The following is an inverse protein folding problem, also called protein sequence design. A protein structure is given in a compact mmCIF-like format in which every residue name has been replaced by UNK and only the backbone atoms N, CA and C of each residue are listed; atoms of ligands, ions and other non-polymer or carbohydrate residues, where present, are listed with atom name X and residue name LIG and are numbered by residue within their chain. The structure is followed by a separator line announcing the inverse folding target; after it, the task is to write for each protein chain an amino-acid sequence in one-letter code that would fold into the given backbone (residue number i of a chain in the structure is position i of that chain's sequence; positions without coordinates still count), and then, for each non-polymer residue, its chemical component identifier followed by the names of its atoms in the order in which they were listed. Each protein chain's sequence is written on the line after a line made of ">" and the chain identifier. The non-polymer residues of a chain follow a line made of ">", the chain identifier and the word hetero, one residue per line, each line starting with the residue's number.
data_IF_915004878138
#
_entry.id   IF_915004878138
#
_cell.length_a   1.000
_cell.length_b   1.000
_cell.length_c   1.000
_cell.angle_alpha   90.00
_cell.angle_beta   90.00
_cell.angle_gamma   90.00
#
_symmetry.space_group_name_H-M   'P 1'
#
loop_
_entity.id
_entity.type
_entity.pdbx_description
1 polymer ?
#
# COMPACT_ATOMS: atom_id res chain seq x y z
N UNK A 1 9.14 -46.65 -36.42
CA UNK A 1 8.79 -46.73 -35.25
C UNK A 1 8.94 -44.91 -34.93
N UNK A 2 8.17 -43.86 -35.30
CA UNK A 2 8.04 -42.98 -34.84
C UNK A 2 8.11 -42.18 -33.79
N UNK A 3 8.99 -41.77 -32.82
CA UNK A 3 9.21 -41.28 -31.77
C UNK A 3 9.17 -39.78 -31.80
N UNK A 4 7.55 -39.72 -31.53
CA UNK A 4 7.40 -38.76 -31.05
C UNK A 4 7.83 -37.73 -29.92
N UNK A 5 8.56 -37.01 -30.13
CA UNK A 5 9.13 -35.85 -29.53
C UNK A 5 7.36 -35.11 -28.60
N UNK A 6 7.56 -35.46 -27.57
CA UNK A 6 6.41 -34.49 -26.76
C UNK A 6 7.54 -32.98 -25.86
N UNK A 7 6.79 -31.98 -26.94
CA UNK A 7 7.29 -30.85 -26.62
C UNK A 7 6.40 -30.36 -25.57
N UNK A 8 7.00 -30.02 -24.30
CA UNK A 8 6.80 -29.83 -22.88
C UNK A 8 6.66 -27.88 -23.03
N UNK A 9 5.57 -27.86 -23.25
CA UNK A 9 5.28 -26.50 -23.77
C UNK A 9 5.12 -26.06 -21.59
N UNK A 10 6.23 -25.44 -21.30
CA UNK A 10 5.90 -24.81 -20.46
C UNK A 10 5.62 -23.52 -20.01
N UNK A 11 4.32 -24.17 -20.13
CA UNK A 11 3.39 -22.29 -19.66
C UNK A 11 3.59 -21.38 -18.72
N UNK A 12 3.64 -20.36 -19.21
CA UNK A 12 4.35 -19.34 -18.70
C UNK A 12 3.30 -18.95 -16.81
N UNK A 13 3.67 -19.15 -16.11
CA UNK A 13 2.77 -19.68 -14.99
C UNK A 13 3.33 -17.80 -14.45
N UNK A 14 2.43 -17.25 -14.92
CA UNK A 14 2.08 -15.70 -14.03
C UNK A 14 1.24 -16.05 -13.18
N UNK A 15 1.80 -16.85 -12.15
CA UNK A 15 0.84 -16.46 -10.86
C UNK A 15 0.99 -15.00 -10.38
N UNK A 16 0.68 -13.97 -10.94
CA UNK A 16 0.22 -12.40 -10.67
C UNK A 16 -0.78 -13.03 -9.49
N UNK A 17 -0.38 -12.40 -8.47
CA UNK A 17 -1.86 -12.66 -7.10
C UNK A 17 -2.97 -11.96 -7.95
N UNK A 18 -4.24 -12.69 -7.65
CA UNK A 18 -5.41 -12.65 -7.83
C UNK A 18 -5.65 -11.15 -7.06
N UNK A 19 -6.47 -9.97 -7.48
CA UNK A 19 -7.16 -9.23 -7.30
C UNK A 19 -7.57 -9.24 -5.32
N UNK A 20 -8.25 -10.10 -6.25
CA UNK A 20 -9.64 -10.70 -4.64
C UNK A 20 -8.66 -10.94 -3.14
N UNK A 21 -7.18 -11.75 -3.48
CA UNK A 21 -6.94 -11.88 -2.09
C UNK A 21 -6.19 -11.05 -1.74
N UNK A 22 -5.44 -9.96 -2.58
CA UNK A 22 -5.18 -8.69 -2.35
C UNK A 22 -6.12 -7.99 -1.82
N UNK A 23 -7.21 -7.88 -2.19
CA UNK A 23 -8.29 -7.11 -1.71
C UNK A 23 -8.47 -7.32 0.14
N UNK A 24 -8.82 -8.91 0.36
CA UNK A 24 -8.82 -9.44 1.28
C UNK A 24 -7.78 -9.16 2.20
N UNK A 25 -6.75 -9.50 1.71
CA UNK A 25 -5.59 -9.33 2.66
C UNK A 25 -5.35 -7.67 3.27
N UNK A 26 -5.81 -6.93 2.33
CA UNK A 26 -5.89 -5.31 2.99
C UNK A 26 -7.17 -5.23 3.82
N UNK A 27 -8.40 -6.07 3.69
CA UNK A 27 -9.05 -5.47 4.49
C UNK A 27 -9.20 -6.53 5.60
N UNK A 28 -8.41 -7.49 5.52
CA UNK A 28 -8.11 -8.54 7.04
C UNK A 28 -7.02 -8.03 7.75
N UNK A 29 -6.09 -6.98 7.45
CA UNK A 29 -5.12 -6.47 8.00
C UNK A 29 -5.30 -4.91 8.29
N UNK A 30 -6.87 -4.34 8.58
CA UNK A 30 -7.60 -3.71 8.77
C UNK A 30 -7.38 -2.09 7.74
N UNK A 31 -7.45 -2.49 6.75
CA UNK A 31 -7.37 -1.08 6.14
C UNK A 31 -8.48 -0.68 5.39
N UNK A 32 -8.97 0.40 5.59
CA UNK A 32 -9.90 1.18 5.00
C UNK A 32 -9.64 1.48 3.63
N UNK A 33 -10.47 1.85 3.08
CA UNK A 33 -10.46 2.10 1.59
C UNK A 33 -10.61 3.45 1.61
N UNK A 34 -10.10 4.76 0.74
CA UNK A 34 -10.25 6.13 0.67
C UNK A 34 -11.44 6.47 0.06
N UNK A 35 -12.33 7.49 0.43
CA UNK A 35 -13.28 7.89 0.02
C UNK A 35 -12.93 9.76 -0.99
N UNK A 36 -12.13 9.36 -1.92
CA UNK A 36 -12.38 10.89 -2.61
C UNK A 36 -13.25 11.46 -3.08
N UNK A 37 -13.25 12.59 -2.75
CA UNK A 37 -14.47 13.90 -3.08
C UNK A 37 -13.66 14.56 -4.08
N UNK A 38 -13.97 15.40 -5.20
CA UNK A 38 -13.32 16.23 -5.81
C UNK A 38 -11.57 15.77 -5.67
N UNK A 39 -11.47 14.49 -5.78
CA UNK A 39 -9.93 14.19 -5.78
C UNK A 39 -9.21 14.02 -4.58
N UNK A 40 -9.48 14.29 -3.71
CA UNK A 40 -9.11 14.44 -2.43
C UNK A 40 -10.20 13.79 -0.82
N UNK A 41 -9.19 13.18 0.05
CA UNK A 41 -9.63 12.75 1.05
C UNK A 41 -9.18 12.88 2.55
N UNK A 42 -9.97 13.76 3.02
CA UNK A 42 -9.55 14.27 4.79
C UNK A 42 -9.81 13.05 6.05
N UNK A 43 -8.55 12.22 6.23
CA UNK A 43 -8.58 11.39 7.64
C UNK A 43 -8.08 12.21 8.70
N UNK A 44 -9.45 12.12 9.61
CA UNK A 44 -8.93 12.73 11.09
C UNK A 44 -8.49 11.67 12.15
N UNK A 45 -7.29 11.94 12.49
CA UNK A 45 -6.88 10.89 13.83
C UNK A 45 -6.43 11.41 14.99
N UNK A 46 -6.26 10.81 16.16
CA UNK A 46 -5.88 11.31 17.40
C UNK A 46 -4.65 10.71 18.02
N UNK A 47 -4.37 11.78 18.36
CA UNK A 47 -2.92 11.32 19.82
C UNK A 47 -2.69 12.27 20.56
N UNK A 48 -2.79 12.01 21.75
CA UNK A 48 -2.67 12.81 23.45
C UNK A 48 -3.70 13.85 23.45
N UNK A 49 -4.87 13.28 23.21
CA UNK A 49 -5.83 14.46 22.94
C UNK A 49 -5.96 15.54 22.03
N UNK A 50 -4.97 15.62 20.86
CA UNK A 50 -5.19 16.28 19.64
C UNK A 50 -5.33 15.47 18.79
N UNK A 51 -6.35 15.63 17.81
CA UNK A 51 -7.14 15.95 16.76
C UNK A 51 -5.75 16.13 15.37
N UNK A 52 -5.31 15.04 14.49
CA UNK A 52 -4.50 14.96 13.25
C UNK A 52 -5.06 14.71 12.08
N UNK A 53 -5.40 16.17 11.03
CA UNK A 53 -5.84 15.83 10.19
C UNK A 53 -4.97 15.37 8.68
N UNK A 54 -5.29 13.95 7.78
CA UNK A 54 -4.20 14.08 6.85
C UNK A 54 -4.86 13.88 5.38
N UNK A 55 -4.42 14.77 4.41
CA UNK A 55 -5.00 15.27 3.11
C UNK A 55 -4.58 14.14 2.06
N UNK A 56 -5.48 13.25 1.54
CA UNK A 56 -4.59 12.11 0.79
C UNK A 56 -5.38 13.22 -0.90
N UNK A 57 -4.54 13.17 -1.47
CA UNK A 57 -4.65 13.11 -2.93
C UNK A 57 -4.93 12.00 -4.05
N UNK A 58 -6.02 12.28 -4.41
CA UNK A 58 -6.79 11.25 -5.58
C UNK A 58 -5.36 10.62 -7.03
N UNK A 59 -4.96 9.60 -6.92
CA UNK A 59 -4.17 9.23 -7.94
C UNK A 59 -4.85 8.15 -8.87
N UNK A 60 -5.20 8.58 -10.05
CA UNK A 60 -5.57 8.34 -11.77
C UNK A 60 -4.64 6.50 -11.62
N UNK A 61 -6.26 6.05 -11.54
CA UNK A 61 -6.32 4.74 -11.74
C UNK A 61 -5.47 3.79 -10.46
N UNK A 62 -5.71 4.58 -9.50
CA UNK A 62 -4.67 4.01 -8.39
C UNK A 62 -6.50 3.47 -7.02
N UNK A 63 -6.36 2.53 -6.51
CA UNK A 63 -7.28 2.42 -5.62
C UNK A 63 -6.27 2.30 -4.15
N UNK A 64 -6.63 3.92 -3.22
CA UNK A 64 -5.89 4.03 -1.84
C UNK A 64 -6.61 3.37 -0.90
N UNK A 65 -5.85 2.95 0.16
CA UNK A 65 -6.02 2.08 0.91
C UNK A 65 -5.17 2.86 2.31
N UNK A 66 -6.04 3.10 3.44
CA UNK A 66 -5.06 3.71 4.47
C UNK A 66 -5.35 3.08 5.82
N UNK A 67 -4.02 2.94 6.80
CA UNK A 67 -4.61 2.30 8.36
C UNK A 67 -3.95 3.31 9.27
N UNK A 68 -4.38 3.53 10.14
CA UNK A 68 -3.65 4.25 11.18
C UNK A 68 -2.93 3.76 11.95
N UNK A 69 -1.79 4.61 11.95
CA UNK A 69 -0.59 4.03 12.38
C UNK A 69 0.28 4.21 13.99
N UNK A 70 0.45 3.80 14.77
CA UNK A 70 1.36 4.71 15.83
C UNK A 70 1.42 6.11 15.90
N UNK A 71 0.97 6.77 17.88
CA UNK A 71 0.70 8.02 17.47
C UNK A 71 -0.12 8.63 16.69
N UNK A 72 -1.57 8.20 16.00
CA UNK A 72 -2.65 8.74 15.44
C UNK A 72 -1.51 9.31 13.85
N UNK A 73 -0.45 8.25 13.40
CA UNK A 73 -0.17 8.60 11.55
C UNK A 73 -1.01 7.96 10.76
N UNK A 74 -0.61 8.08 9.83
CA UNK A 74 -1.11 7.34 8.33
C UNK A 74 0.24 6.49 7.91
N UNK A 75 -0.87 5.27 6.97
CA UNK A 75 -0.16 4.90 6.39
C UNK A 75 -0.73 4.63 4.98
N UNK A 76 -0.93 4.44 3.93
CA UNK A 76 -1.20 4.65 2.46
C UNK A 76 -0.57 3.38 2.28
N UNK A 77 -1.61 2.50 1.08
CA UNK A 77 -1.24 2.06 0.31
C UNK A 77 -1.86 2.62 -1.02
N UNK A 78 -1.47 2.88 -2.03
CA UNK A 78 -1.90 3.14 -3.17
C UNK A 78 -1.45 1.60 -3.94
N UNK A 79 -2.94 1.80 -5.08
CA UNK A 79 -2.51 0.06 -5.49
C UNK A 79 -3.30 0.27 -7.07
N UNK A 80 -2.84 -0.53 -8.24
CA UNK A 80 -3.22 -0.33 -9.45
C UNK A 80 -2.87 -1.89 -10.05
N UNK A 81 -2.92 -2.03 -11.32
CA UNK A 81 -3.30 -2.92 -12.47
C UNK A 81 -2.92 -2.29 -13.59
N UNK A 82 -1.56 -2.36 -14.51
CA UNK A 82 -1.00 -1.95 -15.27
C UNK A 82 -0.30 -2.90 -16.29
N UNK A 83 -0.43 -3.14 -17.57
CA UNK A 83 0.26 -4.59 -18.08
C UNK A 83 0.15 -5.66 -17.35
N UNK A 84 -0.78 -6.36 -17.25
CA UNK A 84 -0.67 -7.73 -15.58
C UNK A 84 0.36 -7.48 -14.53
N UNK A 85 0.93 -6.07 -14.50
CA UNK A 85 1.70 -6.23 -13.03
C UNK A 85 0.59 -5.22 -12.19
N UNK A 86 0.96 -5.89 -11.17
CA UNK A 86 0.78 -4.66 -9.76
C UNK A 86 1.58 -3.94 -9.28
N UNK A 87 1.06 -2.50 -9.28
CA UNK A 87 1.49 -1.57 -9.13
C UNK A 87 0.98 -1.04 -7.65
N UNK A 88 1.80 -0.58 -6.85
CA UNK A 88 1.88 -0.32 -5.31
C UNK A 88 2.89 0.63 -4.67
N UNK A 89 2.23 1.67 -3.99
CA UNK A 89 3.35 2.04 -3.39
C UNK A 89 2.76 2.74 -1.71
N UNK A 90 3.51 1.81 -0.76
CA UNK A 90 3.74 2.86 0.51
C UNK A 90 4.38 3.94 1.02
N UNK A 91 3.32 4.88 1.84
CA UNK A 91 3.68 5.67 2.09
C UNK A 91 3.21 5.93 3.40
N UNK A 92 3.23 7.10 4.53
CA UNK A 92 3.22 7.96 5.28
C UNK A 92 2.98 9.36 4.90
N UNK A 93 1.55 9.85 4.81
CA UNK A 93 1.53 11.29 4.46
C UNK A 93 1.58 12.25 5.47
N UNK A 94 2.43 13.34 5.32
CA UNK A 94 2.30 14.49 6.08
C UNK A 94 1.89 15.48 5.84
N UNK A 95 1.63 16.71 6.38
CA UNK A 95 1.34 17.86 6.19
C UNK A 95 2.16 18.66 6.75
N UNK A 96 3.25 19.39 5.80
CA UNK A 96 3.95 20.63 5.81
C UNK A 96 2.93 21.98 5.76
N UNK A 97 3.36 22.52 6.67
CA UNK A 97 2.52 24.22 6.94
C UNK A 97 0.87 24.20 6.56
N UNK A 98 0.09 23.22 6.60
CA UNK A 98 -1.27 22.91 6.58
C UNK A 98 -1.54 22.88 5.40
N UNK A 99 -0.38 22.83 4.08
CA UNK A 99 -0.94 23.27 2.58
C UNK A 99 -0.57 21.84 1.75
N UNK A 100 1.03 21.82 2.11
CA UNK A 100 1.63 20.27 1.36
C UNK A 100 1.68 19.24 2.21
N UNK A 101 1.02 17.92 1.07
CA UNK A 101 0.97 16.90 1.39
C UNK A 101 2.11 15.81 1.00
N UNK A 102 3.09 16.20 1.82
CA UNK A 102 4.82 15.09 1.36
C UNK A 102 4.18 13.81 2.10
N UNK A 103 4.36 12.41 0.64
CA UNK A 103 4.42 11.32 0.99
C UNK A 103 5.69 10.72 1.51
N UNK A 104 5.91 10.72 2.54
CA UNK A 104 7.48 9.78 3.32
C UNK A 104 7.38 8.64 3.26
N UNK A 105 8.95 8.01 2.29
CA UNK A 105 9.22 6.53 2.07
C UNK A 105 9.00 5.74 3.32
N UNK A 106 8.69 4.41 3.61
CA UNK A 106 8.44 3.54 4.69
C UNK A 106 9.92 3.30 4.75
N UNK A 107 10.76 2.98 6.16
CA UNK A 107 12.46 2.86 6.30
C UNK A 107 12.34 1.45 7.48
N UNK A 108 13.01 0.82 7.68
CA UNK A 108 13.22 -0.31 9.03
C UNK A 108 13.53 0.63 9.50
N UNK A 109 14.80 1.62 9.76
CA UNK A 109 15.36 2.14 10.57
C UNK A 109 15.00 3.62 10.71
N UNK A 110 13.72 3.97 11.38
CA UNK A 110 13.37 5.02 11.43
C UNK A 110 13.73 5.57 13.00
N UNK A 111 14.03 6.54 13.62
CA UNK A 111 14.29 6.97 14.88
C UNK A 111 12.86 6.97 15.66
N UNK A 112 13.07 7.34 16.97
CA UNK A 112 11.72 6.89 17.87
C UNK A 112 10.61 7.60 17.55
N UNK A 113 10.52 8.91 17.37
CA UNK A 113 9.71 10.12 17.05
C UNK A 113 8.67 9.39 15.72
N UNK A 114 9.49 9.18 14.67
CA UNK A 114 9.24 8.50 13.43
C UNK A 114 8.89 6.82 13.42
N UNK A 115 8.60 6.64 14.51
CA UNK A 115 8.14 4.69 14.56
C UNK A 115 7.51 4.58 13.40
N UNK A 116 6.80 5.08 13.31
CA UNK A 116 5.40 5.17 12.49
C UNK A 116 5.68 4.47 10.91
N UNK A 117 6.98 5.10 10.26
CA UNK A 117 7.59 5.10 9.25
C UNK A 117 8.05 3.24 9.49
N UNK A 118 8.69 3.12 10.20
CA UNK A 118 9.46 1.73 10.49
C UNK A 118 8.25 0.51 10.99
N UNK A 119 6.91 1.03 11.27
CA UNK A 119 5.56 0.07 12.28
C UNK A 119 5.33 0.10 10.22
N UNK A 120 5.31 0.96 9.36
CA UNK A 120 4.84 0.81 8.21
C UNK A 120 5.48 0.39 7.07
N UNK A 121 6.87 0.03 7.31
CA UNK A 121 7.51 -0.91 6.20
C UNK A 121 7.78 -2.40 7.20
N UNK A 122 7.70 -2.72 8.16
CA UNK A 122 7.11 -4.03 8.59
C UNK A 122 5.90 -4.38 7.96
N UNK A 123 4.72 -3.85 7.74
CA UNK A 123 3.44 -3.99 7.32
C UNK A 123 3.86 -4.14 5.59
N UNK A 124 4.64 -3.00 4.63
CA UNK A 124 5.11 -3.36 3.43
C UNK A 124 5.31 -4.51 3.18
N UNK A 125 6.62 -4.75 3.78
CA UNK A 125 7.54 -6.36 3.56
C UNK A 125 7.03 -7.73 3.85
N UNK A 126 5.89 -7.86 4.83
CA UNK A 126 4.54 -8.57 5.00
C UNK A 126 3.68 -8.57 3.89
N UNK A 127 3.55 -7.36 2.84
CA UNK A 127 2.60 -7.64 1.81
C UNK A 127 3.21 -8.13 0.64
N UNK A 128 4.60 -7.61 0.62
CA UNK A 128 5.55 -8.13 -0.08
C UNK A 128 5.52 -9.46 -0.75
N UNK A 129 6.32 -9.80 1.12
CA UNK A 129 6.67 -11.62 0.66
C UNK A 129 5.52 -12.01 0.93
N UNK A 130 4.04 -11.72 1.28
CA UNK A 130 3.08 -12.89 0.83
C UNK A 130 2.44 -12.25 -0.56
N UNK A 131 2.75 -11.26 -1.52
CA UNK A 131 2.20 -11.82 -2.82
C UNK A 131 4.02 -11.79 -3.90
N UNK A 132 4.74 -12.22 -3.16
CA UNK A 132 6.04 -12.60 -4.12
C UNK A 132 6.38 -11.48 -4.57
N UNK A 133 6.05 -10.20 -3.94
CA UNK A 133 6.05 -8.92 -4.82
C UNK A 133 8.04 -8.00 -4.58
N UNK A 134 8.40 -8.98 -3.96
CA UNK A 134 10.30 -8.82 -3.69
C UNK A 134 10.64 -8.20 -5.30
N UNK A 135 11.41 -6.64 -4.82
CA UNK A 135 12.10 -6.42 -6.09
C UNK A 135 13.68 -7.15 -5.93
#
# INVERSE_FOLDING_TARGET
>A
MNTETQIIDYGSISISPDMNSIYAWIESHGFKQAEFKKGRDYISTYWGARTIVFKLIERENYRTYYIIGPKGSLIALEIAIEDNKILYDFYSPIWLFGIWTIKLKLKPDAPWYASYLSVGYKIQEKFEKRFNMLL
#
